data_IF_525348552945
#
_entry.id   IF_525348552945
#
_cell.length_a   1.000
_cell.length_b   1.000
_cell.length_c   1.000
_cell.angle_alpha   90.00
_cell.angle_beta   90.00
_cell.angle_gamma   90.00
#
_symmetry.space_group_name_H-M   'P 1'
#
loop_
_entity.id
_entity.type
_entity.pdbx_description
1 polymer ?
#
# COMPACT_ATOMS: atom_id res chain seq x y z
N UNK A 1 -68.33 30.50 -2.68
CA UNK A 1 -67.70 28.98 -2.47
C UNK A 1 -66.51 29.37 -3.75
N UNK A 2 -65.57 29.32 -3.63
CA UNK A 2 -63.78 28.89 -4.45
C UNK A 2 -62.63 29.01 -3.46
N UNK A 3 -62.57 27.57 -3.08
CA UNK A 3 -61.10 27.05 -2.55
C UNK A 3 -59.76 27.68 -2.31
N UNK A 4 -59.67 26.99 -1.21
CA UNK A 4 -58.33 26.59 -1.07
C UNK A 4 -57.32 26.07 -1.83
N UNK A 5 -56.11 26.78 -2.27
CA UNK A 5 -55.23 25.68 -2.16
C UNK A 5 -53.94 26.25 -2.44
N UNK A 6 -53.46 25.13 -0.90
CA UNK A 6 -52.37 24.98 -0.05
C UNK A 6 -51.09 24.93 -1.32
N UNK A 7 -49.89 25.95 -0.81
CA UNK A 7 -48.50 25.86 -1.31
C UNK A 7 -47.71 24.41 -1.64
N UNK A 8 -47.15 23.37 -2.73
CA UNK A 8 -46.40 22.89 -2.35
C UNK A 8 -45.30 23.45 -3.53
N UNK A 9 -44.00 23.76 -2.69
CA UNK A 9 -42.77 24.10 -3.20
C UNK A 9 -42.28 22.23 -3.51
N UNK A 10 -41.98 22.14 -4.62
CA UNK A 10 -40.55 21.25 -4.72
C UNK A 10 -39.36 21.36 -5.75
N UNK A 11 -38.58 21.79 -4.12
CA UNK A 11 -36.96 21.88 -4.63
C UNK A 11 -36.52 20.43 -4.88
N UNK A 12 -36.01 20.71 -6.15
CA UNK A 12 -35.73 19.03 -6.67
C UNK A 12 -34.23 19.41 -6.43
N UNK A 13 -33.66 18.94 -5.57
CA UNK A 13 -32.78 19.04 -4.40
C UNK A 13 -31.60 17.66 -5.06
N UNK A 14 -31.43 18.74 -6.28
CA UNK A 14 -29.63 18.16 -7.28
C UNK A 14 -29.08 17.07 -6.03
N UNK A 15 -29.31 16.28 -6.13
CA UNK A 15 -27.81 15.32 -4.86
C UNK A 15 -26.83 15.30 -5.97
N UNK A 16 -25.72 16.34 -5.46
CA UNK A 16 -24.70 16.00 -5.70
C UNK A 16 -24.13 14.70 -4.63
N UNK A 17 -24.20 13.87 -4.74
CA UNK A 17 -23.55 12.15 -4.73
C UNK A 17 -22.27 12.48 -5.54
N UNK A 18 -21.42 13.38 -4.53
CA UNK A 18 -19.84 13.37 -5.12
C UNK A 18 -19.90 11.70 -5.47
N UNK A 19 -19.67 12.28 -6.96
CA UNK A 19 -19.49 10.17 -8.07
C UNK A 19 -18.16 10.05 -7.78
N UNK A 20 -17.43 9.52 -6.57
CA UNK A 20 -16.25 9.17 -6.73
C UNK A 20 -15.96 8.18 -7.97
N UNK A 21 -14.76 8.63 -8.79
CA UNK A 21 -14.42 7.96 -9.93
C UNK A 21 -14.29 7.02 -9.71
N UNK A 22 -14.44 5.44 -10.14
CA UNK A 22 -14.46 4.33 -10.13
C UNK A 22 -12.81 4.20 -10.11
N UNK A 23 -12.07 3.26 -8.64
CA UNK A 23 -10.44 2.85 -9.19
C UNK A 23 -9.97 2.35 -10.20
N UNK A 24 -8.76 2.84 -11.03
CA UNK A 24 -8.68 2.52 -12.42
C UNK A 24 -7.84 1.82 -12.27
N UNK A 25 -7.97 0.34 -12.54
CA UNK A 25 -6.70 -0.33 -12.45
C UNK A 25 -6.10 -0.27 -13.72
N UNK A 26 -4.54 -0.07 -13.96
CA UNK A 26 -3.76 -0.10 -14.89
C UNK A 26 -2.40 -1.04 -14.91
N UNK A 27 -2.96 -2.30 -14.24
CA UNK A 27 -1.52 -3.14 -14.36
C UNK A 27 -2.24 -4.77 -14.49
N UNK A 28 -3.20 -4.66 -14.61
CA UNK A 28 -4.14 -6.38 -14.76
C UNK A 28 -3.45 -7.25 -15.54
N UNK A 29 -2.86 -6.23 -16.68
CA UNK A 29 -1.89 -7.11 -17.81
C UNK A 29 -1.16 -7.51 -17.58
N UNK A 30 -0.17 -7.07 -16.16
CA UNK A 30 0.99 -7.77 -15.70
C UNK A 30 1.02 -8.91 -15.21
N UNK A 31 1.88 -9.53 -14.77
CA UNK A 31 1.26 -10.96 -14.29
C UNK A 31 0.91 -11.25 -12.99
N UNK A 32 0.42 -11.56 -12.10
CA UNK A 32 0.01 -11.78 -10.83
C UNK A 32 0.97 -12.56 -9.95
N UNK A 33 1.53 -11.69 -9.02
CA UNK A 33 2.93 -12.07 -8.72
C UNK A 33 2.53 -13.22 -7.34
N UNK A 34 1.61 -12.49 -6.23
CA UNK A 34 1.24 -12.91 -5.38
C UNK A 34 -0.37 -13.48 -5.39
N UNK A 35 -0.37 -15.02 -4.73
CA UNK A 35 -1.54 -15.36 -4.69
C UNK A 35 -2.04 -15.88 -2.92
N UNK A 36 -2.71 -15.16 -2.28
CA UNK A 36 -2.77 -15.21 -0.94
C UNK A 36 -4.46 -15.12 -0.83
N UNK A 37 -5.14 -15.49 0.53
CA UNK A 37 -6.42 -15.67 0.84
C UNK A 37 -6.69 -14.07 1.35
N UNK A 38 -7.73 -13.81 1.64
CA UNK A 38 -7.87 -12.91 3.00
C UNK A 38 -8.01 -11.50 2.10
N UNK A 39 -7.77 -11.09 1.33
CA UNK A 39 -7.54 -9.84 0.84
C UNK A 39 -8.12 -9.81 -0.98
N UNK A 40 -8.81 -8.70 -1.53
CA UNK A 40 -9.05 -8.28 -2.82
C UNK A 40 -7.61 -8.36 -3.93
N UNK A 41 -7.57 -9.50 -4.69
CA UNK A 41 -6.17 -9.81 -5.31
C UNK A 41 -5.98 -8.93 -6.36
N UNK A 42 -6.81 -8.21 -7.08
CA UNK A 42 -6.53 -7.44 -8.14
C UNK A 42 -6.35 -6.19 -7.69
N UNK A 43 -6.98 -5.31 -6.51
CA UNK A 43 -6.49 -4.18 -5.41
C UNK A 43 -4.91 -4.61 -5.21
N UNK A 44 -4.70 -6.09 -4.46
CA UNK A 44 -3.06 -6.26 -4.15
C UNK A 44 -2.57 -6.29 -4.95
N UNK A 45 -2.60 -6.63 -6.03
CA UNK A 45 -2.05 -6.64 -7.46
C UNK A 45 -1.44 -5.20 -7.68
N UNK A 46 -2.30 -4.45 -8.00
CA UNK A 46 -2.59 -3.10 -8.91
C UNK A 46 -1.80 -2.46 -7.63
N UNK A 47 -1.47 -2.70 -6.38
CA UNK A 47 -0.97 -1.86 -5.46
C UNK A 47 0.65 -1.75 -5.64
N UNK A 48 0.75 -3.48 -5.64
CA UNK A 48 2.20 -3.22 -5.53
C UNK A 48 2.87 -2.88 -6.94
N UNK A 49 2.32 -3.27 -8.23
CA UNK A 49 2.88 -2.64 -9.30
C UNK A 49 2.76 -1.35 -8.95
N UNK A 50 1.78 -0.38 -8.46
CA UNK A 50 1.99 1.37 -8.18
C UNK A 50 3.13 1.73 -7.14
N UNK A 51 3.36 0.82 -6.45
CA UNK A 51 4.35 0.94 -5.19
C UNK A 51 5.33 0.84 -5.86
N UNK A 52 5.91 -0.55 -6.95
CA UNK A 52 7.14 -0.58 -7.67
C UNK A 52 7.23 0.83 -8.58
N UNK A 53 6.01 1.36 -8.97
CA UNK A 53 6.72 2.07 -9.92
C UNK A 53 6.85 3.76 -9.14
N UNK A 54 6.03 4.15 -8.39
CA UNK A 54 6.22 5.12 -7.25
C UNK A 54 7.76 5.49 -7.03
N UNK A 55 8.21 4.13 -6.08
CA UNK A 55 9.22 3.86 -5.88
C UNK A 55 10.64 4.18 -6.80
N UNK A 56 10.57 3.71 -7.89
CA UNK A 56 11.41 3.61 -9.09
C UNK A 56 11.57 4.91 -9.45
N UNK A 57 10.23 5.57 -9.63
CA UNK A 57 9.86 6.91 -10.08
C UNK A 57 10.59 7.87 -9.65
N UNK A 58 10.33 7.83 -8.33
CA UNK A 58 11.14 9.11 -7.23
C UNK A 58 12.54 9.20 -6.92
N UNK A 59 13.12 7.86 -6.96
CA UNK A 59 14.68 7.41 -6.47
C UNK A 59 15.25 7.47 -8.22
N UNK A 60 14.75 7.20 -9.32
CA UNK A 60 15.62 7.68 -10.19
C UNK A 60 15.47 8.79 -11.23
N UNK A 61 14.95 9.54 -10.68
CA UNK A 61 14.99 11.10 -10.88
C UNK A 61 15.79 11.43 -11.48
N UNK A 62 17.54 11.26 -10.91
CA UNK A 62 18.55 11.44 -11.18
C UNK A 62 19.57 10.53 -11.73
N UNK A 63 19.22 9.54 -12.59
CA UNK A 63 19.79 8.02 -13.03
C UNK A 63 19.47 8.18 -14.46
N UNK A 64 20.76 7.63 -14.93
CA UNK A 64 20.28 6.81 -16.40
C UNK A 64 19.98 5.59 -16.36
N UNK A 65 18.75 4.98 -15.60
CA UNK A 65 18.41 3.55 -15.84
C UNK A 65 17.06 4.44 -16.53
N UNK A 66 16.89 2.90 -17.48
CA UNK A 66 15.92 3.38 -18.50
C UNK A 66 14.59 2.83 -17.43
N UNK A 67 13.05 3.43 -17.79
CA UNK A 67 12.04 3.42 -16.91
C UNK A 67 11.52 1.74 -17.53
N UNK A 68 10.89 0.78 -16.89
CA UNK A 68 10.70 -0.04 -17.09
C UNK A 68 11.62 -1.56 -16.62
N UNK A 69 13.16 -1.13 -17.24
CA UNK A 69 13.61 -2.22 -17.38
C UNK A 69 14.16 -2.95 -15.78
N UNK A 70 14.61 -4.09 -15.43
CA UNK A 70 15.21 -4.25 -13.84
C UNK A 70 15.95 -3.68 -12.71
N UNK A 71 16.94 -3.06 -13.92
CA UNK A 71 17.85 -1.95 -12.80
C UNK A 71 17.09 -0.70 -12.18
N UNK A 72 16.29 -0.24 -12.98
CA UNK A 72 15.16 0.65 -12.55
C UNK A 72 14.11 0.50 -11.40
N UNK A 73 13.48 -0.58 -11.34
CA UNK A 73 13.25 -0.91 -10.25
C UNK A 73 13.39 -1.25 -9.06
N UNK A 74 14.82 -2.35 -9.50
CA UNK A 74 16.21 -2.42 -8.32
C UNK A 74 16.57 -1.55 -7.39
N UNK A 75 16.74 -0.10 -7.80
CA UNK A 75 17.40 0.97 -7.55
C UNK A 75 16.41 1.91 -6.73
N UNK A 76 15.15 1.78 -7.41
CA UNK A 76 13.94 1.95 -6.30
C UNK A 76 13.64 1.06 -5.04
N UNK A 77 13.96 -0.28 -4.99
CA UNK A 77 13.53 -0.54 -4.19
C UNK A 77 14.77 -0.42 -3.01
N UNK A 78 15.59 -1.07 -4.19
CA UNK A 78 17.48 -0.37 -3.39
C UNK A 78 17.42 0.70 -1.99
N UNK A 79 16.75 1.84 -2.60
CA UNK A 79 16.88 3.33 -1.91
C UNK A 79 15.61 3.29 -0.91
N UNK A 80 14.56 2.79 -1.77
CA UNK A 80 13.12 3.02 -0.19
C UNK A 80 13.42 2.33 0.94
N UNK A 81 14.12 0.80 0.98
CA UNK A 81 14.27 -0.06 1.68
C UNK A 81 14.74 0.56 3.16
N UNK A 82 15.92 1.38 2.75
CA UNK A 82 16.69 2.18 4.04
C UNK A 82 15.84 3.05 4.65
N UNK A 83 14.57 3.85 4.25
CA UNK A 83 13.45 5.00 4.74
C UNK A 83 12.01 4.06 5.07
N UNK A 84 11.69 3.73 4.12
CA UNK A 84 10.25 2.88 4.20
C UNK A 84 10.11 2.35 5.34
N UNK A 85 10.45 1.24 5.89
CA UNK A 85 9.70 0.80 7.01
C UNK A 85 10.07 1.72 8.71
N UNK A 86 11.10 2.81 8.57
CA UNK A 86 11.51 3.56 9.82
C UNK A 86 10.38 4.78 9.56
N UNK A 87 9.20 4.85 8.59
CA UNK A 87 8.67 5.52 8.47
C UNK A 87 9.26 7.16 7.96
N UNK A 88 10.47 7.30 7.54
CA UNK A 88 10.98 8.10 7.16
C UNK A 88 11.40 8.68 5.68
N UNK A 89 10.82 8.12 4.94
CA UNK A 89 10.81 7.89 3.53
C UNK A 89 10.18 9.62 2.95
N UNK A 90 9.87 10.16 1.76
CA UNK A 90 9.94 11.23 1.48
C UNK A 90 8.47 10.61 0.93
N UNK A 91 7.76 10.25 1.41
CA UNK A 91 6.33 9.87 0.97
C UNK A 91 4.98 10.57 0.39
N UNK A 92 4.96 11.61 0.84
CA UNK A 92 4.11 12.75 -0.31
C UNK A 92 5.14 13.28 -1.37
N UNK A 93 6.17 12.76 -1.53
CA UNK A 93 7.47 13.32 -3.11
C UNK A 93 6.93 12.12 -3.71
N UNK A 94 6.91 10.98 -3.29
CA UNK A 94 7.31 9.04 -3.83
C UNK A 94 5.68 9.12 -4.17
N UNK A 95 4.51 9.21 -3.52
CA UNK A 95 3.20 8.58 -3.91
C UNK A 95 2.48 9.76 -5.00
N UNK A 96 2.02 8.48 -5.66
CA UNK A 96 1.41 9.25 -7.17
C UNK A 96 -0.20 9.53 -6.29
N UNK A 97 -1.12 10.02 -7.80
CA UNK A 97 -2.78 10.30 -7.52
C UNK A 97 -3.30 8.89 -7.32
N UNK A 98 -2.45 7.35 -7.83
CA UNK A 98 -2.78 6.50 -8.50
C UNK A 98 -2.62 5.67 -6.77
N UNK A 99 -1.75 5.95 -6.30
CA UNK A 99 -1.55 5.17 -5.05
C UNK A 99 -2.53 5.43 -3.95
N UNK A 100 -2.37 6.97 -3.86
CA UNK A 100 -3.60 7.80 -3.41
C UNK A 100 -5.10 6.81 -3.66
N UNK A 101 -5.34 6.79 -4.57
CA UNK A 101 -6.92 7.03 -4.91
C UNK A 101 -6.98 4.58 -4.37
N UNK A 102 -5.95 4.03 -4.74
CA UNK A 102 -5.47 2.59 -4.24
C UNK A 102 -5.73 2.47 -2.79
N UNK A 103 -4.47 3.74 -1.62
CA UNK A 103 -5.23 3.79 -0.04
C UNK A 103 -6.29 3.67 0.15
N UNK A 104 -7.26 4.93 -0.64
CA UNK A 104 -8.77 4.86 0.23
C UNK A 104 -9.26 3.31 0.27
N UNK A 105 -9.11 2.79 -0.90
CA UNK A 105 -9.45 1.16 -1.38
C UNK A 105 -9.43 0.00 -0.23
N UNK A 106 -7.95 0.28 -0.39
CA UNK A 106 -6.82 -0.74 0.73
C UNK A 106 -7.61 -0.26 2.06
N UNK A 107 -7.53 0.80 2.47
CA UNK A 107 -8.06 1.85 3.62
C UNK A 107 -9.91 0.69 3.85
N UNK A 108 -10.47 0.54 3.31
CA UNK A 108 -12.00 0.27 3.27
C UNK A 108 -11.77 -1.35 4.10
N UNK A 109 -10.48 -2.21 3.69
CA UNK A 109 -10.53 -3.64 4.38
C UNK A 109 -10.24 -2.97 6.15
N UNK A 110 -11.54 -3.22 6.87
CA UNK A 110 -10.68 -2.80 7.92
C UNK A 110 -9.83 -3.94 8.59
N UNK A 111 -9.91 -5.02 7.92
CA UNK A 111 -9.22 -6.36 9.03
C UNK A 111 -7.59 -6.42 8.74
N UNK A 112 -7.35 -5.83 7.36
CA UNK A 112 -6.10 -5.67 7.56
C UNK A 112 -5.02 -4.36 7.82
N UNK A 113 -6.27 -3.81 8.82
CA UNK A 113 -5.30 -3.22 9.65
C UNK A 113 -5.64 -2.57 10.87
N UNK A 114 -4.34 -2.67 11.80
CA UNK A 114 -4.90 -2.00 13.11
C UNK A 114 -5.09 -0.31 13.47
N UNK A 115 -6.46 0.19 13.59
CA UNK A 115 -6.36 1.66 13.63
C UNK A 115 -6.26 2.28 15.55
N UNK A 116 -5.47 2.13 15.83
CA UNK A 116 -4.88 2.79 16.91
C UNK A 116 -4.80 4.34 17.06
N UNK A 117 -4.56 5.03 18.52
CA UNK A 117 -4.07 6.57 18.69
C UNK A 117 -3.02 6.99 17.81
N UNK A 118 -2.09 6.04 17.60
CA UNK A 118 -0.74 6.40 17.09
C UNK A 118 -1.12 6.49 15.97
N UNK A 119 -1.57 5.58 15.18
CA UNK A 119 -1.35 5.80 13.70
C UNK A 119 -2.09 3.82 13.38
N UNK A 120 -2.21 4.19 12.01
CA UNK A 120 -2.32 2.98 10.94
C UNK A 120 -1.43 1.79 11.34
N UNK A 121 -1.41 0.71 11.91
CA UNK A 121 -0.87 -0.38 11.58
C UNK A 121 -1.28 -1.36 10.91
N UNK A 122 0.01 -2.01 10.22
CA UNK A 122 -0.79 -3.84 9.51
C UNK A 122 -1.02 -4.92 10.31
N UNK A 123 -2.03 -5.17 10.49
CA UNK A 123 -2.50 -6.01 11.11
C UNK A 123 -1.40 -7.69 10.65
N UNK A 124 -0.93 -8.06 11.43
CA UNK A 124 0.16 -8.95 11.10
C UNK A 124 -0.51 -10.72 11.28
N UNK A 125 -1.65 -10.69 12.40
CA UNK A 125 -2.47 -11.84 12.33
C UNK A 125 -3.88 -11.62 11.77
N UNK A 126 -3.66 -10.76 10.34
CA UNK A 126 -4.81 -11.24 9.14
C UNK A 126 -4.18 -12.05 8.11
N UNK A 127 -5.34 -13.07 7.74
CA UNK A 127 -4.94 -13.55 7.21
C UNK A 127 -4.10 -13.55 5.86
N UNK A 128 -4.62 -13.02 4.71
CA UNK A 128 -3.69 -12.24 3.48
C UNK A 128 -1.92 -12.08 4.04
N UNK A 129 -2.41 -11.22 5.14
CA UNK A 129 -0.14 -10.93 5.72
C UNK A 129 0.01 -12.27 6.48
N UNK A 130 -0.44 -12.95 7.16
CA UNK A 130 0.03 -14.42 7.56
C UNK A 130 0.49 -14.97 6.06
N UNK A 131 -0.41 -15.20 5.08
CA UNK A 131 0.01 -15.93 3.92
C UNK A 131 1.32 -15.44 3.54
N UNK A 132 1.53 -14.04 3.10
CA UNK A 132 2.61 -13.29 2.80
C UNK A 132 3.72 -14.25 3.31
N UNK A 133 3.90 -13.93 4.65
CA UNK A 133 4.78 -13.97 5.76
C UNK A 133 5.12 -15.68 5.85
N UNK A 134 4.20 -16.59 5.03
CA UNK A 134 4.40 -18.35 5.09
C UNK A 134 5.00 -17.79 3.87
N UNK A 135 4.90 -17.43 2.77
CA UNK A 135 4.92 -17.67 1.83
C UNK A 135 6.82 -17.63 0.99
N UNK A 136 7.14 -16.28 2.16
CA UNK A 136 8.68 -16.37 1.48
C UNK A 136 9.21 -17.27 1.32
N UNK A 137 10.36 -17.29 0.10
CA UNK A 137 11.22 -18.32 0.08
C UNK A 137 12.64 -18.68 0.57
N UNK A 138 12.96 -17.68 1.24
CA UNK A 138 14.17 -18.21 2.49
C UNK A 138 13.58 -18.74 3.50
N UNK A 139 14.36 -19.85 3.57
CA UNK A 139 13.10 -20.21 5.04
C UNK A 139 14.13 -19.71 6.09
N UNK A 140 15.30 -18.85 6.22
CA UNK A 140 15.96 -18.87 7.37
C UNK A 140 15.44 -17.39 7.86
N UNK A 141 15.09 -16.95 6.74
CA UNK A 141 14.97 -15.43 7.03
C UNK A 141 13.16 -15.04 7.17
N UNK A 142 11.97 -16.14 6.94
CA UNK A 142 10.88 -16.83 6.90
C UNK A 142 10.90 -17.05 8.31
N UNK A 143 11.61 -17.84 8.95
CA UNK A 143 11.09 -18.35 10.62
C UNK A 143 11.47 -17.25 11.05
N UNK A 144 12.68 -16.19 11.00
CA UNK A 144 13.21 -15.26 11.55
C UNK A 144 12.16 -14.31 11.93
N UNK A 145 11.24 -14.13 10.72
CA UNK A 145 9.69 -12.87 11.52
C UNK A 145 8.76 -13.84 11.76
N UNK A 146 8.81 -14.99 11.74
CA UNK A 146 7.37 -15.75 11.87
C UNK A 146 7.75 -15.39 13.80
N UNK A 147 8.93 -15.91 14.30
CA UNK A 147 9.13 -15.90 15.66
C UNK A 147 9.19 -14.58 15.97
N UNK A 148 9.49 -13.23 15.57
CA UNK A 148 9.28 -11.77 15.62
C UNK A 148 7.77 -11.95 15.93
N UNK A 149 6.95 -12.17 14.95
CA UNK A 149 5.62 -12.15 14.92
C UNK A 149 4.54 -13.06 16.11
N UNK A 150 5.25 -14.38 16.63
CA UNK A 150 4.38 -15.00 17.16
C UNK A 150 4.77 -14.53 18.89
N UNK A 151 6.04 -14.05 18.80
CA UNK A 151 6.47 -13.13 20.27
C UNK A 151 5.95 -11.66 20.61
N UNK A 152 4.93 -11.23 19.55
CA UNK A 152 4.42 -9.87 19.11
C UNK A 152 5.44 -8.95 19.44
N UNK A 153 6.67 -9.27 18.89
CA UNK A 153 7.91 -7.97 18.57
C UNK A 153 7.95 -7.45 17.48
N UNK A 154 6.71 -8.22 16.56
CA UNK A 154 7.06 -7.81 14.99
C UNK A 154 6.60 -6.46 14.70
N UNK A 155 7.42 -5.45 14.26
CA UNK A 155 7.00 -3.97 13.88
C UNK A 155 8.19 -3.43 12.70
N UNK A 156 7.95 -2.53 12.30
CA UNK A 156 8.51 -1.79 10.48
C UNK A 156 9.91 -1.86 11.28
N UNK A 157 10.14 -0.97 12.65
CA UNK A 157 11.18 -0.64 12.87
C UNK A 157 12.25 -1.38 13.39
N UNK A 158 11.85 -3.06 14.34
CA UNK A 158 12.27 -4.33 14.58
C UNK A 158 13.02 -4.52 13.35
N UNK A 159 12.28 -4.93 12.42
CA UNK A 159 12.59 -5.39 11.19
C UNK A 159 13.21 -4.64 10.04
N UNK A 160 13.39 -3.33 10.21
CA UNK A 160 13.87 -2.47 9.21
C UNK A 160 14.99 -2.94 8.82
N UNK A 161 16.07 -2.90 9.80
CA UNK A 161 17.79 -3.66 9.70
C UNK A 161 17.83 -5.14 8.96
N UNK A 162 17.26 -6.24 9.30
CA UNK A 162 17.52 -7.09 8.24
C UNK A 162 16.63 -7.06 7.09
N UNK A 163 15.52 -6.33 6.81
CA UNK A 163 15.12 -5.72 5.71
C UNK A 163 16.26 -5.37 4.64
N UNK A 164 16.68 -4.50 5.00
CA UNK A 164 18.11 -3.43 4.59
C UNK A 164 19.09 -4.33 4.35
N UNK A 165 19.83 -5.30 5.17
CA UNK A 165 20.70 -6.37 4.77
C UNK A 165 20.23 -7.42 3.67
N UNK A 166 18.77 -7.79 3.30
CA UNK A 166 18.50 -8.27 2.42
C UNK A 166 17.28 -7.86 1.45
N UNK A 167 17.82 -6.47 0.90
CA UNK A 167 17.21 -6.11 0.25
C UNK A 167 17.12 -6.71 -1.30
N UNK A 168 18.18 -7.73 -1.58
CA UNK A 168 18.38 -8.61 -3.08
C UNK A 168 16.58 -9.64 -2.94
N UNK A 169 16.88 -9.91 -1.33
CA UNK A 169 16.15 -10.66 -1.17
C UNK A 169 14.41 -10.50 -1.63
N UNK A 170 14.33 -9.36 -0.94
CA UNK A 170 12.71 -8.31 -1.21
C UNK A 170 12.16 -8.50 -2.97
N UNK A 171 13.87 -8.30 -3.56
CA UNK A 171 13.35 -7.78 -4.82
C UNK A 171 13.15 -9.11 -6.09
N UNK A 172 13.35 -10.28 -5.11
CA UNK A 172 13.29 -11.71 -5.92
C UNK A 172 12.25 -12.25 -5.00
N UNK A 173 11.75 -11.86 -4.40
CA UNK A 173 10.54 -12.61 -3.60
C UNK A 173 9.21 -11.59 -3.52
N UNK A 174 8.28 -11.96 -4.37
CA UNK A 174 6.97 -11.11 -4.72
C UNK A 174 6.36 -11.07 -3.37
N UNK A 175 6.25 -12.06 -2.81
CA UNK A 175 5.71 -12.26 -1.12
C UNK A 175 6.17 -10.94 -0.23
N UNK A 176 7.61 -11.14 0.10
CA UNK A 176 8.03 -9.98 0.68
C UNK A 176 8.21 -8.85 0.17
N UNK A 177 8.00 -8.76 -0.80
CA UNK A 177 8.17 -7.12 -1.61
C UNK A 177 6.41 -6.77 -1.69
N UNK A 178 5.20 -7.65 -1.39
CA UNK A 178 4.32 -6.99 -1.16
C UNK A 178 3.75 -6.70 0.14
N UNK A 179 4.51 -7.32 1.11
CA UNK A 179 4.88 -7.08 2.43
C UNK A 179 5.70 -5.80 2.94
N UNK A 180 6.68 -5.80 2.02
CA UNK A 180 7.37 -4.31 2.30
C UNK A 180 6.21 -3.46 1.52
N UNK A 181 5.63 -3.51 0.55
CA UNK A 181 4.44 -2.04 -0.27
C UNK A 181 3.48 -1.95 1.00
N UNK A 182 3.19 -3.24 1.86
CA UNK A 182 1.81 -2.99 3.00
C UNK A 182 2.49 -2.45 4.01
N UNK A 183 3.69 -2.62 4.82
CA UNK A 183 3.92 -2.36 5.99
C UNK A 183 4.83 -1.33 5.93
N UNK A 184 5.61 -1.02 4.60
CA UNK A 184 6.62 -0.12 4.93
C UNK A 184 6.13 1.46 3.59
N UNK A 185 4.99 1.21 3.03
CA UNK A 185 4.52 2.36 2.28
C UNK A 185 3.10 2.42 2.64
N UNK A 186 2.45 1.44 2.28
CA UNK A 186 1.17 2.04 2.65
C UNK A 186 0.26 2.28 3.93
N UNK A 187 1.28 1.74 5.04
CA UNK A 187 0.57 1.50 6.60
C UNK A 187 1.46 3.67 6.62
N UNK A 188 2.31 3.69 6.37
CA UNK A 188 3.15 5.05 6.76
C UNK A 188 1.99 6.41 6.04
N UNK A 189 1.50 6.08 4.59
CA UNK A 189 0.51 6.36 4.21
C UNK A 189 -0.96 6.92 4.79
N UNK A 190 -1.50 5.79 5.31
CA UNK A 190 -2.76 6.06 6.50
C UNK A 190 -2.64 6.88 7.59
N UNK A 191 -0.98 7.93 7.96
CA UNK A 191 -1.09 8.14 8.96
C UNK A 191 -0.95 9.74 7.66
N UNK A 192 -0.62 9.86 6.95
CA UNK A 192 -0.30 11.06 6.40
C UNK A 192 -1.77 11.97 6.21
N UNK A 193 -2.16 13.20 6.29
CA UNK A 193 -3.31 14.42 6.31
C UNK A 193 -2.64 15.07 4.90
N UNK A 194 -3.64 14.29 3.20
CA UNK A 194 -2.97 14.75 2.39
C UNK A 194 -4.43 15.75 1.76
N UNK A 195 -5.10 16.32 2.89
CA UNK A 195 -5.85 17.61 2.60
C UNK A 195 -5.15 19.00 2.41
N UNK A 196 -3.74 18.92 2.66
CA UNK A 196 -3.19 20.12 2.45
C UNK A 196 -1.94 20.42 0.89
N UNK A 197 -1.97 19.31 0.26
CA UNK A 197 -1.57 18.89 -0.74
C UNK A 197 -1.29 20.41 -1.94
N UNK A 198 -0.40 21.21 -2.50
CA UNK A 198 -1.31 22.07 -3.35
C UNK A 198 -1.18 21.73 -4.48
#
# INVERSE_FOLDING_TARGET
>A
MKNNKFILFLILSVFLGGCEQPLKYRFQDKPQKVDCPGADKALMHEALYSFQEDIAKYYNKYSDYREGTPSYYIEGYMQFVYRGLEGTAPFKEIVSQHSLDLLQKLKENKSLWDFEKSGAHLNYDNEYVNCLLTSIKDDAFREKLQILRDENYFSPQIIAEPMRQNVMMIIQDEYLAMFLMLDGYYQHLLDFDFTNTP
#
